data_IF_807138972744
#
_entry.id   IF_807138972744
#
_cell.length_a   1.000
_cell.length_b   1.000
_cell.length_c   1.000
_cell.angle_alpha   90.00
_cell.angle_beta   90.00
_cell.angle_gamma   90.00
#
_symmetry.space_group_name_H-M   'P 1'
#
loop_
_entity.id
_entity.type
_entity.pdbx_description
1 polymer ?
#
# COMPACT_ATOMS: atom_id res chain seq x y z
N UNK A 1 -0.19 -15.10 -1.55
CA UNK A 1 1.17 -14.12 -1.03
C UNK A 1 0.27 -12.83 -1.05
N UNK A 2 0.50 -12.42 0.46
CA UNK A 2 -0.28 -11.59 0.81
C UNK A 2 0.99 -10.01 1.35
N UNK A 3 0.24 -9.08 0.86
CA UNK A 3 1.29 -7.87 0.90
C UNK A 3 -0.26 -6.97 1.68
N UNK A 4 0.18 -6.08 2.52
CA UNK A 4 -0.02 -5.14 3.39
C UNK A 4 0.66 -3.88 3.40
N UNK A 5 -0.29 -2.56 2.92
CA UNK A 5 0.56 -1.52 2.73
C UNK A 5 -0.20 -0.46 3.57
N UNK A 6 0.17 0.34 4.69
CA UNK A 6 -0.56 1.16 5.31
C UNK A 6 -0.86 2.73 4.51
N UNK A 7 -2.06 3.08 4.75
CA UNK A 7 -2.07 4.53 3.92
C UNK A 7 -2.23 4.96 5.47
N UNK A 8 -1.07 5.72 5.47
CA UNK A 8 -0.70 6.83 6.50
C UNK A 8 -1.29 8.79 6.23
N UNK A 9 -1.96 9.43 7.02
CA UNK A 9 -2.12 10.82 6.63
C UNK A 9 -0.94 11.60 7.14
N UNK A 10 -1.50 12.75 6.31
CA UNK A 10 -0.38 13.58 6.40
C UNK A 10 -0.13 14.24 8.43
N UNK A 11 -0.69 13.57 8.69
CA UNK A 11 -0.92 14.06 10.56
C UNK A 11 0.27 12.34 11.03
N UNK A 12 0.33 11.58 9.96
CA UNK A 12 1.28 10.50 10.67
C UNK A 12 0.26 9.44 11.39
N UNK A 13 -1.05 9.49 10.95
CA UNK A 13 -1.98 8.15 11.58
C UNK A 13 -2.16 7.24 10.51
N UNK A 14 -2.54 6.41 11.27
CA UNK A 14 -2.94 5.04 10.18
C UNK A 14 -4.32 5.57 9.42
N UNK A 15 -4.54 6.20 8.51
CA UNK A 15 -5.90 6.69 7.91
C UNK A 15 -6.86 5.24 7.25
N UNK A 16 -6.03 3.85 6.45
CA UNK A 16 -6.66 3.23 6.02
C UNK A 16 -5.43 1.98 5.75
N UNK A 17 -6.12 0.76 5.39
CA UNK A 17 -4.80 -0.22 5.05
C UNK A 17 -5.49 -0.66 3.87
N UNK A 18 -4.30 -0.68 2.82
CA UNK A 18 -4.61 -1.41 1.61
C UNK A 18 -3.79 -2.87 1.35
N UNK A 19 -4.76 -3.92 1.14
CA UNK A 19 -4.91 -5.56 1.35
C UNK A 19 -4.60 -6.13 0.10
N UNK A 20 -3.42 -6.38 -0.49
CA UNK A 20 -3.58 -7.08 -1.85
C UNK A 20 -2.75 -8.79 -1.58
N UNK A 21 -3.46 -9.61 -2.53
CA UNK A 21 -3.56 -10.81 -2.41
C UNK A 21 -3.20 -11.47 -3.90
N UNK A 22 -2.62 -12.65 -4.12
CA UNK A 22 -2.39 -13.51 -5.36
C UNK A 22 -2.12 -15.01 -5.24
N UNK A 23 -2.62 -15.43 -6.36
CA UNK A 23 -2.18 -17.26 -5.62
C UNK A 23 -1.19 -17.73 -5.97
N UNK A 24 -0.34 -16.68 -7.31
CA UNK A 24 0.82 -16.53 -7.51
C UNK A 24 2.43 -16.84 -6.44
N UNK A 25 3.00 -17.66 -6.42
CA UNK A 25 4.47 -17.52 -6.06
C UNK A 25 4.89 -16.52 -6.47
N UNK A 26 5.54 -15.74 -5.72
CA UNK A 26 6.42 -14.60 -5.88
C UNK A 26 6.16 -13.31 -6.53
N UNK A 27 4.55 -13.63 -5.99
CA UNK A 27 3.31 -12.54 -6.93
C UNK A 27 4.15 -11.16 -6.99
N UNK A 28 4.46 -10.25 -6.42
CA UNK A 28 5.10 -9.28 -6.09
C UNK A 28 6.79 -9.09 -6.10
N UNK A 29 7.01 -8.46 -7.11
CA UNK A 29 8.27 -7.39 -6.96
C UNK A 29 9.09 -6.29 -6.37
N UNK A 30 10.03 -5.89 -6.05
CA UNK A 30 10.59 -4.63 -5.29
C UNK A 30 9.63 -3.18 -6.39
N UNK A 31 9.58 -3.52 -7.58
CA UNK A 31 8.58 -2.29 -8.21
C UNK A 31 7.34 -2.55 -7.97
N UNK A 32 6.89 -3.72 -7.70
CA UNK A 32 5.37 -3.40 -7.26
C UNK A 32 4.73 -3.38 -6.28
N UNK A 33 5.84 -3.19 -5.08
CA UNK A 33 5.50 -2.75 -3.58
C UNK A 33 6.16 -1.44 -3.65
N UNK A 34 6.93 -0.72 -4.33
CA UNK A 34 7.35 0.79 -4.12
C UNK A 34 6.49 1.00 -5.15
N UNK A 35 5.54 0.73 -6.16
CA UNK A 35 4.44 1.40 -6.70
C UNK A 35 3.17 1.04 -5.74
N UNK A 36 2.53 0.48 -4.99
CA UNK A 36 1.33 0.27 -4.22
C UNK A 36 1.54 1.09 -2.71
N UNK A 37 3.19 1.26 -2.36
CA UNK A 37 3.46 2.54 -1.47
C UNK A 37 3.76 3.86 -2.09
N UNK A 38 3.78 4.54 -3.24
CA UNK A 38 3.61 5.91 -3.75
C UNK A 38 1.82 5.54 -3.80
N UNK A 39 1.27 4.75 -4.41
CA UNK A 39 -0.97 4.68 -4.35
C UNK A 39 -0.83 5.03 -3.01
N UNK A 40 -0.13 4.15 -1.57
CA UNK A 40 -0.68 4.87 -0.88
C UNK A 40 -0.43 6.13 -0.16
N UNK A 41 1.28 6.79 -0.46
CA UNK A 41 1.28 7.70 0.25
C UNK A 41 0.01 9.02 -0.94
N UNK A 42 -0.27 9.41 -2.06
CA UNK A 42 -1.21 9.34 -2.78
C UNK A 42 -2.50 9.63 -2.11
N UNK A 43 -3.12 8.27 -1.41
CA UNK A 43 -4.13 8.12 -1.20
C UNK A 43 -4.38 9.32 0.32
N UNK A 44 -3.13 8.73 1.37
CA UNK A 44 -3.09 9.56 2.65
C UNK A 44 -3.53 10.97 1.82
N UNK A 45 -2.57 11.39 1.12
CA UNK A 45 -2.50 13.04 1.15
C UNK A 45 -3.41 13.83 0.34
N UNK A 46 -4.35 12.81 -0.31
CA UNK A 46 -5.76 13.56 -0.69
C UNK A 46 -7.11 13.29 -0.16
N UNK A 47 -7.18 12.04 0.85
CA UNK A 47 -8.40 11.43 0.92
C UNK A 47 -8.90 11.39 2.65
N UNK A 48 -6.94 11.56 3.36
CA UNK A 48 -7.43 11.84 4.97
C UNK A 48 -7.72 13.17 5.82
#
# INVERSE_FOLDING_TARGET
MKLVVPVISPNGDVFAVLDVDSDKLDAFTEYDINLLKTLCDYLGKKYS
#
